data_IF_645245685133
#
_entry.id   IF_645245685133
#
_cell.length_a   1.000
_cell.length_b   1.000
_cell.length_c   1.000
_cell.angle_alpha   90.00
_cell.angle_beta   90.00
_cell.angle_gamma   90.00
#
_symmetry.space_group_name_H-M   'P 1'
#
loop_
_entity.id
_entity.type
_entity.pdbx_description
1 polymer ?
#
# COMPACT_ATOMS: atom_id res chain seq x y z
N UNK A 1 6.69 0.01 0.24
CA UNK A 1 5.59 -0.66 0.40
C UNK A 1 4.62 -1.08 -0.48
N UNK A 2 3.62 -2.18 -0.03
CA UNK A 2 2.56 -2.54 -0.95
C UNK A 2 1.53 -2.50 0.03
N UNK A 3 -0.02 -1.69 -0.09
CA UNK A 3 -1.26 -1.82 0.18
C UNK A 3 -2.29 -1.48 -0.32
N UNK A 4 -3.37 -2.29 0.04
CA UNK A 4 -4.27 -2.11 -0.30
C UNK A 4 -5.71 -1.44 0.34
N UNK A 5 -6.02 -0.35 -0.26
CA UNK A 5 -7.41 -0.12 0.68
C UNK A 5 -8.86 0.05 -0.53
N UNK A 6 -9.88 -0.80 0.25
CA UNK A 6 -10.88 -1.23 -0.35
C UNK A 6 -11.64 -1.05 0.35
N UNK A 7 -12.80 -0.14 -0.15
CA UNK A 7 -14.55 -0.13 0.78
C UNK A 7 -14.87 1.10 -0.06
N UNK A 8 -16.52 1.58 0.32
CA UNK A 8 -17.31 2.35 0.12
C UNK A 8 -16.70 3.45 -1.06
N UNK A 9 -17.54 3.71 -2.16
CA UNK A 9 -17.21 5.51 -2.15
C UNK A 9 -17.77 6.53 -1.38
N UNK A 10 -17.10 7.32 -1.49
CA UNK A 10 -16.89 8.71 -0.82
C UNK A 10 -16.46 9.12 0.20
N UNK A 11 -15.10 7.94 0.67
CA UNK A 11 -14.33 7.82 1.81
C UNK A 11 -12.90 8.80 1.66
N UNK A 12 -12.63 9.26 0.31
CA UNK A 12 -11.83 9.85 -0.17
C UNK A 12 -10.14 9.51 -0.32
N UNK A 13 -10.70 8.02 -0.40
CA UNK A 13 -9.16 7.39 -1.49
C UNK A 13 -8.21 8.30 -1.93
N UNK A 14 -8.57 8.21 -3.40
CA UNK A 14 -8.08 8.61 -4.69
C UNK A 14 -7.60 9.96 -3.95
N UNK A 15 -8.33 10.78 -3.66
CA UNK A 15 -8.02 12.49 -2.84
C UNK A 15 -7.05 12.31 -2.33
N UNK A 16 -6.67 11.44 -1.25
CA UNK A 16 -5.79 11.43 -0.13
C UNK A 16 -4.03 11.03 -1.48
N UNK A 17 -4.14 10.49 -2.08
CA UNK A 17 -3.09 9.59 -3.11
C UNK A 17 -2.99 10.63 -3.99
N UNK A 18 -3.86 11.73 -4.41
CA UNK A 18 -3.28 12.64 -5.39
C UNK A 18 -2.78 13.87 -4.88
N UNK A 19 -3.46 14.48 -3.50
CA UNK A 19 -2.84 15.65 -3.22
C UNK A 19 -1.77 15.47 -2.19
N UNK A 20 -1.41 14.74 -1.34
CA UNK A 20 -0.79 14.29 -0.36
C UNK A 20 0.61 14.56 -0.36
N UNK A 21 1.29 14.20 -1.80
CA UNK A 21 2.41 14.40 -2.00
C UNK A 21 3.33 14.35 -3.34
N UNK A 22 3.97 15.66 -3.49
CA UNK A 22 4.59 16.14 -4.78
C UNK A 22 5.49 14.65 -5.54
N UNK A 23 5.61 13.53 -4.39
CA UNK A 23 6.18 12.23 -4.95
C UNK A 23 5.56 11.73 -5.35
N UNK A 24 4.49 11.32 -5.00
CA UNK A 24 3.50 10.34 -5.65
C UNK A 24 2.45 10.76 -7.03
N UNK A 25 1.86 9.75 -7.71
CA UNK A 25 1.32 9.48 -8.91
C UNK A 25 0.06 8.50 -8.53
N UNK A 26 -1.32 9.30 -8.75
CA UNK A 26 -2.53 8.53 -8.59
C UNK A 26 -2.51 8.11 -10.55
N UNK A 27 -2.62 7.01 -10.79
CA UNK A 27 -2.89 6.39 -12.23
C UNK A 27 -4.69 5.12 -12.43
N UNK A 28 -5.33 5.37 -13.24
CA UNK A 28 -6.20 4.69 -13.46
C UNK A 28 -5.46 3.10 -13.54
N UNK A 29 -5.91 2.21 -12.34
CA UNK A 29 -5.62 0.87 -11.98
C UNK A 29 -6.19 0.28 -13.77
N UNK A 30 -7.66 0.76 -14.54
CA UNK A 30 -7.90 -0.32 -15.48
C UNK A 30 -7.36 -0.68 -16.73
N UNK A 31 -6.37 0.61 -17.14
CA UNK A 31 -5.36 0.49 -18.01
C UNK A 31 -4.06 0.16 -18.49
N UNK A 32 -3.43 0.41 -17.19
CA UNK A 32 -1.97 0.33 -17.06
C UNK A 32 -1.65 -0.55 -17.92
N UNK A 33 -0.23 -0.63 -18.68
CA UNK A 33 0.19 -1.36 -19.66
C UNK A 33 1.90 -1.56 -18.85
N UNK A 34 2.69 -2.75 -19.08
CA UNK A 34 4.19 -2.69 -18.66
C UNK A 34 4.97 -2.07 -19.09
N UNK A 35 5.00 -0.98 -20.34
CA UNK A 35 5.57 0.03 -20.49
C UNK A 35 5.36 1.27 -20.02
N UNK A 36 4.04 1.44 -19.64
CA UNK A 36 3.54 2.59 -18.73
C UNK A 36 5.05 2.47 -17.23
N UNK A 37 4.11 1.55 -16.67
CA UNK A 37 4.88 0.97 -15.26
C UNK A 37 6.06 0.68 -14.92
N UNK A 38 6.59 0.13 -15.84
CA UNK A 38 7.98 -0.36 -15.40
C UNK A 38 9.23 0.77 -16.37
N UNK A 39 9.01 0.04 -18.09
CA UNK A 39 9.94 0.88 -19.13
C UNK A 39 9.47 0.18 -20.06
N UNK A 40 8.90 1.15 -21.06
CA UNK A 40 9.14 0.96 -22.51
C UNK A 40 10.58 0.46 -23.31
N UNK A 41 10.22 -0.47 -23.56
CA UNK A 41 11.42 -1.20 -24.35
C UNK A 41 11.93 -0.46 -25.50
N UNK A 42 10.75 0.46 -26.34
CA UNK A 42 11.13 1.16 -27.66
C UNK A 42 12.26 2.40 -27.35
N UNK A 43 11.53 2.95 -26.52
CA UNK A 43 12.11 3.87 -26.25
C UNK A 43 13.20 4.36 -24.99
N UNK A 44 13.66 3.39 -24.26
CA UNK A 44 14.03 2.59 -22.95
C UNK A 44 13.91 3.88 -22.19
N UNK A 45 12.39 4.49 -22.18
CA UNK A 45 12.61 5.49 -21.02
C UNK A 45 11.97 4.36 -19.42
N UNK A 46 12.26 4.52 -18.56
CA UNK A 46 11.80 4.00 -17.47
C UNK A 46 10.33 4.71 -17.20
N UNK A 47 9.75 3.54 -16.41
CA UNK A 47 8.09 4.09 -16.37
C UNK A 47 8.28 4.47 -14.83
N UNK A 48 7.04 4.53 -14.09
CA UNK A 48 6.42 5.43 -13.10
C UNK A 48 6.94 5.05 -12.06
N UNK A 49 7.33 3.33 -11.73
CA UNK A 49 8.47 3.22 -10.96
C UNK A 49 9.43 3.61 -10.52
N UNK A 50 10.12 4.03 -11.61
CA UNK A 50 11.34 4.35 -11.59
C UNK A 50 11.80 6.15 -11.45
N UNK A 51 10.54 6.49 -11.20
CA UNK A 51 10.71 7.99 -11.20
C UNK A 51 9.47 8.50 -10.07
N UNK A 52 8.43 7.38 -9.82
CA UNK A 52 7.98 8.18 -8.40
C UNK A 52 8.02 7.51 -7.07
N UNK A 53 8.22 8.49 -5.85
CA UNK A 53 8.48 7.40 -4.79
C UNK A 53 7.38 6.51 -4.66
N UNK A 54 5.45 7.00 -4.92
CA UNK A 54 4.85 6.36 -4.54
C UNK A 54 3.90 6.22 -5.80
N UNK A 55 3.31 5.19 -6.48
CA UNK A 55 2.01 5.21 -7.31
C UNK A 55 1.53 4.10 -6.77
N UNK A 56 0.16 5.35 -6.76
CA UNK A 56 -1.50 4.55 -6.31
C UNK A 56 -2.07 3.93 -7.73
N UNK A 57 -2.90 2.96 -8.03
CA UNK A 57 -3.78 2.86 -8.64
C UNK A 57 -4.61 2.65 -8.04
N UNK A 58 -5.74 3.76 -8.95
CA UNK A 58 -7.13 4.03 -8.60
C UNK A 58 -8.06 3.30 -9.07
N UNK A 59 -9.25 2.77 -9.12
CA UNK A 59 -9.95 1.61 -9.75
C UNK A 59 -9.41 0.96 -9.84
N UNK A 60 -8.99 0.34 -9.38
CA UNK A 60 -8.14 -1.25 -9.42
C UNK A 60 -9.27 -2.34 -9.27
N UNK A 61 -10.50 -2.09 -8.13
CA UNK A 61 -11.45 -2.74 -8.18
C UNK A 61 -12.50 -3.26 -9.50
N UNK A 62 -12.56 -4.22 -10.00
CA UNK A 62 -13.82 -3.91 -11.73
C UNK A 62 -13.63 -5.40 -11.81
N UNK A 63 -14.35 -6.68 -11.72
CA UNK A 63 -14.08 -8.13 -11.89
C UNK A 63 -13.93 -8.08 -13.87
N UNK A 64 -14.93 -6.94 -14.42
CA UNK A 64 -15.11 -7.30 -15.94
C UNK A 64 -13.38 -6.89 -16.37
N UNK A 65 -12.65 -6.33 -15.58
CA UNK A 65 -11.41 -5.06 -15.97
C UNK A 65 -10.45 -6.78 -16.89
N UNK A 66 -10.16 -6.60 -18.13
CA UNK A 66 -8.91 -6.97 -18.26
C UNK A 66 -7.71 -6.61 -18.18
N UNK A 67 -7.08 -7.63 -17.93
CA UNK A 67 -5.29 -7.31 -16.94
C UNK A 67 -4.34 -8.17 -17.66
N UNK A 68 -3.28 -8.13 -18.36
CA UNK A 68 -2.52 -8.48 -18.89
C UNK A 68 -1.95 -9.69 -17.49
N UNK A 69 -1.33 -10.77 -18.54
CA UNK A 69 -0.71 -11.87 -17.00
C UNK A 69 0.72 -11.21 -16.70
N UNK A 70 1.52 -11.00 -17.65
CA UNK A 70 2.38 -10.67 -17.60
C UNK A 70 3.15 -9.52 -17.01
N UNK A 71 1.86 -8.42 -16.92
CA UNK A 71 1.80 -7.27 -16.09
C UNK A 71 2.23 -7.78 -14.69
N UNK A 72 1.25 -8.77 -14.05
CA UNK A 72 1.05 -9.23 -12.79
C UNK A 72 2.13 -9.76 -12.43
N UNK A 73 2.45 -10.69 -13.48
CA UNK A 73 4.38 -11.27 -12.99
C UNK A 73 5.02 -10.23 -12.68
N UNK A 74 5.21 -9.53 -13.58
CA UNK A 74 6.33 -8.25 -13.03
C UNK A 74 6.21 -7.26 -12.03
N UNK A 75 4.55 -7.44 -11.55
CA UNK A 75 4.07 -6.36 -10.86
C UNK A 75 4.78 -7.44 -9.39
N UNK A 76 4.65 -8.37 -9.43
CA UNK A 76 4.77 -9.83 -8.54
C UNK A 76 5.97 -9.57 -7.95
N UNK A 77 7.05 -9.65 -9.42
CA UNK A 77 8.75 -9.39 -9.05
C UNK A 77 8.71 -8.28 -8.61
N UNK A 78 8.71 -6.85 -8.92
CA UNK A 78 8.55 -5.99 -8.58
C UNK A 78 8.52 -5.77 -7.24
N UNK A 79 7.42 -6.29 -6.44
CA UNK A 79 6.96 -6.18 -5.25
C UNK A 79 7.82 -6.61 -4.15
N UNK A 80 8.28 -8.29 -4.42
CA UNK A 80 9.13 -8.79 -3.77
C UNK A 80 10.53 -7.66 -3.60
N UNK A 81 10.73 -7.87 -5.48
CA UNK A 81 12.98 -7.42 -5.26
C UNK A 81 13.44 -6.13 -5.24
N UNK A 82 11.95 -5.31 -5.57
CA UNK A 82 12.57 -3.54 -5.70
C UNK A 82 13.32 -3.50 -7.13
N UNK A 83 13.09 -4.64 -8.31
CA UNK A 83 13.78 -4.15 -9.40
C UNK A 83 12.70 -4.90 -10.16
N UNK A 84 13.15 -4.45 -12.02
CA UNK A 84 12.39 -5.08 -12.70
C UNK A 84 13.28 -5.08 -13.76
N UNK A 85 13.07 -5.81 -14.80
CA UNK A 85 14.12 -5.73 -15.99
C UNK A 85 13.85 -5.16 -17.51
N UNK A 86 15.18 -4.33 -17.87
CA UNK A 86 14.77 -3.47 -18.82
C UNK A 86 15.72 -4.71 -20.21
N UNK A 87 15.52 -5.36 -20.74
CA UNK A 87 16.36 -6.13 -21.51
C UNK A 87 17.52 -7.24 -20.97
N UNK A 88 18.61 -6.85 -20.82
CA UNK A 88 19.50 -7.76 -19.94
C UNK A 88 19.48 -7.12 -18.95
N UNK A 89 19.02 -6.08 -18.45
CA UNK A 89 19.43 -5.14 -17.62
C UNK A 89 18.56 -5.01 -16.59
N UNK A 90 18.96 -4.94 -14.93
CA UNK A 90 18.33 -4.90 -14.21
C UNK A 90 18.30 -3.34 -13.41
N UNK A 91 16.74 -2.76 -13.50
CA UNK A 91 16.67 -1.58 -12.74
C UNK A 91 16.35 -1.74 -11.13
N UNK A 92 16.86 -1.40 -10.18
CA UNK A 92 16.25 -1.01 -8.67
C UNK A 92 15.35 0.29 -8.80
N UNK A 93 14.57 0.14 -8.03
CA UNK A 93 13.34 1.28 -7.84
C UNK A 93 12.72 0.89 -6.21
N UNK A 94 11.88 2.33 -5.86
CA UNK A 94 11.89 2.26 -4.42
C UNK A 94 10.17 2.69 -4.53
N UNK A 95 9.58 2.49 -5.19
CA UNK A 95 8.15 3.00 -5.40
C UNK A 95 7.31 2.51 -4.56
N UNK A 96 6.67 2.83 -3.88
CA UNK A 96 5.32 2.12 -3.08
C UNK A 96 4.60 1.52 -3.62
N UNK A 97 3.84 1.00 -4.17
CA UNK A 97 2.28 0.85 -4.58
C UNK A 97 1.00 0.22 -3.77
N UNK A 98 -0.03 1.14 -4.51
CA UNK A 98 -1.14 1.21 -3.29
C UNK A 98 -2.37 0.81 -4.41
N UNK A 99 -3.09 0.18 -3.95
CA UNK A 99 -4.48 -0.25 -4.99
C UNK A 99 -5.26 -0.11 -4.33
N UNK A 100 -6.38 0.86 -4.59
CA UNK A 100 -7.64 1.61 -4.65
C UNK A 100 -8.76 1.23 -5.28
N UNK A 101 -9.80 0.55 -4.76
CA UNK A 101 -11.01 0.17 -4.96
C UNK A 101 -12.30 0.11 -4.42
N UNK A 102 -12.99 0.53 -4.91
CA UNK A 102 -14.19 -0.02 -4.53
C UNK A 102 -14.89 -1.16 -4.00
N UNK A 103 -15.81 -1.19 -2.83
CA UNK A 103 -16.45 -2.21 -2.56
C UNK A 103 -18.06 -2.34 -3.33
N UNK A 104 -18.69 -2.90 -3.85
CA UNK A 104 -20.55 -2.99 -4.16
C UNK A 104 -20.77 -3.55 -2.96
N UNK A 105 -20.36 -4.82 -1.92
CA UNK A 105 -21.28 -5.30 -1.19
C UNK A 105 -20.57 -4.68 0.24
N UNK A 106 -21.29 -5.10 1.61
CA UNK A 106 -21.52 -4.37 2.56
C UNK A 106 -20.53 -5.46 3.23
N UNK A 107 -19.43 -5.22 4.62
CA UNK A 107 -18.40 -5.76 4.96
C UNK A 107 -19.98 -7.22 5.40
N UNK A 108 -20.63 -7.06 5.96
CA UNK A 108 -21.27 -8.06 6.53
C UNK A 108 -21.67 -9.36 5.44
N UNK A 109 -22.42 -9.09 4.40
CA UNK A 109 -22.07 -9.43 3.30
C UNK A 109 -21.14 -10.58 3.05
N UNK A 110 -19.52 -9.52 2.78
CA UNK A 110 -18.32 -9.90 2.48
C UNK A 110 -17.78 -11.27 3.02
N UNK A 111 -18.37 -11.15 4.42
CA UNK A 111 -18.10 -11.99 5.37
C UNK A 111 -18.78 -13.13 5.94
N UNK A 112 -19.96 -13.29 5.17
CA UNK A 112 -20.52 -13.87 5.24
C UNK A 112 -20.74 -15.37 4.07
N UNK A 113 -20.23 -14.15 2.34
CA UNK A 113 -20.65 -14.98 1.34
C UNK A 113 -19.68 -14.92 0.46
N UNK A 114 -18.45 -14.38 0.81
CA UNK A 114 -17.18 -14.22 -0.31
C UNK A 114 -16.19 -13.89 0.58
N UNK A 115 -14.93 -13.05 0.31
CA UNK A 115 -14.12 -12.11 0.86
C UNK A 115 -13.72 -10.99 0.49
N UNK A 116 -13.04 -10.27 1.04
CA UNK A 116 -12.73 -8.77 0.85
C UNK A 116 -11.96 -8.55 -0.37
N UNK A 117 -11.73 -9.56 -0.98
CA UNK A 117 -10.96 -9.24 -2.55
C UNK A 117 -11.86 -9.76 -3.31
N UNK A 118 -13.44 -9.98 -3.25
CA UNK A 118 -14.19 -10.43 -4.44
C UNK A 118 -14.39 -9.26 -5.21
N UNK A 119 -13.61 -7.95 -4.89
CA UNK A 119 -14.49 -6.35 -6.29
C UNK A 119 -13.01 -7.10 -7.37
N UNK A 120 -12.12 -7.17 -7.25
CA UNK A 120 -10.20 -7.72 -7.74
C UNK A 120 -10.89 -8.52 -9.22
N UNK A 121 -10.17 -7.73 -9.82
CA UNK A 121 -10.24 -8.98 -11.37
C UNK A 121 -9.76 -10.04 -10.86
N UNK A 122 -10.25 -11.43 -11.47
CA UNK A 122 -9.73 -12.63 -10.93
C UNK A 122 -7.94 -12.90 -10.82
N UNK A 123 -7.85 -12.70 -12.06
CA UNK A 123 -5.87 -12.44 -12.17
C UNK A 123 -5.42 -11.92 -11.25
N UNK A 124 -5.94 -11.02 -10.21
CA UNK A 124 -4.94 -10.62 -9.20
C UNK A 124 -5.13 -11.41 -7.80
N UNK A 125 -6.77 -12.11 -7.53
CA UNK A 125 -7.16 -13.02 -7.03
C UNK A 125 -5.95 -14.06 -7.22
N UNK A 126 -4.07 -13.75 -6.83
CA UNK A 126 -3.24 -14.95 -6.85
C UNK A 126 -2.71 -14.85 -5.66
N UNK A 127 -2.28 -15.80 -4.93
CA UNK A 127 -1.90 -16.26 -3.88
C UNK A 127 -0.98 -15.50 -3.70
N UNK A 128 0.27 -15.76 -5.08
CA UNK A 128 1.29 -14.94 -4.42
C UNK A 128 1.22 -13.35 -4.90
N UNK A 129 0.54 -12.66 -5.43
CA UNK A 129 0.25 -11.31 -5.73
C UNK A 129 -0.53 -10.52 -4.38
N UNK A 130 -1.37 -11.61 -3.53
CA UNK A 130 -1.61 -10.81 -2.64
C UNK A 130 -0.84 -11.12 -0.85
N UNK A 131 -0.14 -12.17 -1.11
CA UNK A 131 0.87 -12.04 -0.39
C UNK A 131 1.81 -11.33 0.01
N UNK A 132 2.34 -10.01 -1.27
CA UNK A 132 2.88 -9.45 -1.61
C UNK A 132 2.65 -8.28 -0.70
N UNK A 133 1.19 -7.95 -0.47
CA UNK A 133 0.26 -7.04 0.14
C UNK A 133 1.15 -6.72 1.44
N UNK A 134 1.59 -5.97 1.47
CA UNK A 134 1.85 -5.45 3.44
C UNK A 134 0.80 -5.48 4.20
N UNK A 135 -0.33 -4.59 3.72
CA UNK A 135 -1.23 -4.04 4.60
C UNK A 135 -2.86 -4.29 3.73
N UNK A 136 -3.48 -4.70 4.40
CA UNK A 136 -5.27 -4.45 3.73
C UNK A 136 -5.68 -2.54 5.09
N UNK A 137 -5.83 -1.66 4.17
CA UNK A 137 -7.08 -0.50 4.57
C UNK A 137 -8.49 -1.22 4.33
N UNK A 138 -9.14 -1.11 5.80
CA UNK A 138 -10.57 -1.51 5.27
C UNK A 138 -10.85 0.04 5.28
N UNK A 139 -11.58 0.42 3.75
CA UNK A 139 -12.11 1.67 3.75
C UNK A 139 -13.51 1.74 4.09
N UNK A 140 -14.12 0.86 4.57
CA UNK A 140 -15.19 1.15 5.04
C UNK A 140 -15.66 1.31 6.84
N UNK A 141 -13.85 1.90 7.21
CA UNK A 141 -14.05 2.21 8.75
C UNK A 141 -13.83 3.91 8.20
N UNK A 142 -13.51 3.79 7.61
CA UNK A 142 -13.30 5.67 6.59
C UNK A 142 -14.63 6.35 7.06
N UNK A 143 -15.13 7.16 7.63
CA UNK A 143 -16.43 7.90 7.49
C UNK A 143 -16.28 8.27 5.66
N UNK A 144 -17.19 8.65 5.62
CA UNK A 144 -17.80 9.48 4.17
C UNK A 144 -16.84 11.09 4.57
N UNK A 145 -16.28 11.81 3.03
CA UNK A 145 -15.86 13.15 3.70
C UNK A 145 -17.55 13.88 3.29
N UNK A 146 -17.32 14.71 4.26
CA UNK A 146 -18.28 15.76 4.38
C UNK A 146 -17.95 17.16 4.40
N UNK A 147 -18.62 18.32 4.06
CA UNK A 147 -18.03 19.24 4.06
C UNK A 147 -18.17 19.96 5.64
N UNK A 148 -18.32 19.49 6.78
CA UNK A 148 -17.84 19.36 8.26
C UNK A 148 -16.88 18.89 8.56
N UNK A 149 -16.37 18.09 8.06
CA UNK A 149 -15.04 17.30 8.49
C UNK A 149 -13.70 18.34 7.63
N UNK A 150 -13.93 19.57 6.51
CA UNK A 150 -12.62 20.62 6.30
C UNK A 150 -12.70 21.36 7.53
N UNK A 151 -11.37 22.04 7.40
CA UNK A 151 -11.04 23.13 8.84
C UNK A 151 -10.89 24.38 7.60
N UNK A 152 -11.77 25.41 8.65
CA UNK A 152 -11.90 26.82 8.10
C UNK A 152 -10.31 27.66 8.17
N UNK A 153 -9.61 26.74 9.19
CA UNK A 153 -8.53 27.18 9.69
C UNK A 153 -7.00 27.35 8.65
N UNK A 154 -6.05 27.60 9.51
CA UNK A 154 -4.29 27.24 8.38
C UNK A 154 -4.01 25.68 8.86
N UNK A 155 -3.94 25.11 7.93
CA UNK A 155 -3.48 23.98 7.31
C UNK A 155 -1.69 23.66 7.27
N UNK A 156 -1.30 22.63 7.93
CA UNK A 156 -0.12 22.46 7.56
C UNK A 156 0.45 22.10 5.85
N UNK A 157 1.22 22.81 5.35
CA UNK A 157 2.25 22.91 4.44
C UNK A 157 2.40 21.33 3.99
N UNK A 158 1.68 20.88 2.80
CA UNK A 158 1.57 19.21 2.09
C UNK A 158 3.47 19.11 1.89
N UNK A 159 3.43 20.07 0.73
CA UNK A 159 4.81 20.03 0.37
C UNK A 159 5.86 19.44 1.17
N UNK A 160 6.07 20.48 2.70
CA UNK A 160 6.71 20.69 3.23
C UNK A 160 6.67 19.03 4.22
N UNK A 161 5.01 18.74 4.73
CA UNK A 161 5.38 17.14 5.65
C UNK A 161 6.19 16.25 4.46
N UNK A 162 5.26 16.21 2.88
CA UNK A 162 5.89 15.14 2.67
C UNK A 162 7.88 15.22 2.21
N UNK A 163 8.55 16.27 2.36
CA UNK A 163 10.18 16.23 2.28
C UNK A 163 10.26 15.88 3.81
N UNK A 164 9.71 16.10 4.51
CA UNK A 164 10.18 15.70 5.96
C UNK A 164 9.89 13.99 6.22
N UNK A 165 8.63 13.27 5.34
CA UNK A 165 8.52 11.74 5.55
C UNK A 165 9.50 11.18 4.91
N UNK A 166 9.74 12.20 3.57
CA UNK A 166 10.65 10.99 2.77
C UNK A 166 12.34 11.48 3.50
N UNK A 167 12.45 12.27 4.12
CA UNK A 167 13.39 11.95 4.87
C UNK A 167 13.40 10.93 6.20
N UNK A 168 12.43 10.77 6.46
CA UNK A 168 12.25 9.52 7.24
C UNK A 168 12.24 7.95 6.88
N UNK A 169 12.01 8.12 5.18
CA UNK A 169 11.84 6.82 4.66
C UNK A 169 12.99 6.16 4.38
N UNK A 170 13.98 6.40 5.07
CA UNK A 170 15.34 5.76 4.72
C UNK A 170 16.01 5.23 6.41
N UNK A 171 15.08 5.74 7.00
CA UNK A 171 15.18 5.15 9.16
C UNK A 171 14.07 3.51 8.52
N UNK A 172 15.27 2.32 9.75
CA UNK A 172 14.17 1.38 10.29
C UNK A 172 13.91 1.52 11.69
N UNK A 173 12.66 1.91 12.21
CA UNK A 173 12.61 1.29 13.46
C UNK A 173 11.93 0.22 14.15
N UNK A 174 11.86 -0.97 12.70
CA UNK A 174 11.56 -1.96 13.26
C UNK A 174 12.04 -2.75 14.08
N UNK A 175 13.25 -2.20 14.33
CA UNK A 175 13.81 -3.05 15.57
C UNK A 175 13.66 -2.45 16.82
N UNK A 176 12.75 -1.41 16.94
CA UNK A 176 12.13 -1.56 18.32
C UNK A 176 11.28 -1.89 19.31
N UNK A 177 10.63 -2.85 18.65
CA UNK A 177 9.47 -4.25 19.16
C UNK A 177 10.46 -5.09 19.97
N UNK A 178 11.74 -5.17 19.48
CA UNK A 178 12.13 -6.61 20.05
C UNK A 178 13.01 -6.51 21.54
N UNK A 179 13.13 -5.32 21.95
CA UNK A 179 13.20 -5.29 23.38
C UNK A 179 12.08 -5.70 24.14
N UNK A 180 10.54 -5.70 23.60
CA UNK A 180 9.40 -5.20 24.43
C UNK A 180 8.82 -6.43 23.81
N UNK A 181 8.81 -7.25 22.75
CA UNK A 181 7.59 -8.09 22.48
C UNK A 181 8.60 -9.29 21.47
N UNK A 182 8.04 -10.52 21.23
CA UNK A 182 8.66 -11.47 20.76
C UNK A 182 7.46 -11.68 19.91
N UNK A 183 7.35 -12.21 18.59
CA UNK A 183 6.69 -12.31 17.47
C UNK A 183 6.94 -14.14 17.48
N UNK A 184 5.64 -14.55 17.67
CA UNK A 184 5.32 -16.18 17.29
C UNK A 184 6.24 -16.66 15.99
N UNK A 185 6.85 -17.74 16.51
CA UNK A 185 7.85 -18.43 15.46
C UNK A 185 7.39 -18.90 14.19
N UNK A 186 5.80 -19.16 14.48
CA UNK A 186 5.04 -19.53 13.21
C UNK A 186 4.06 -18.61 12.30
N UNK A 187 5.04 -17.56 12.26
CA UNK A 187 4.59 -16.68 11.29
C UNK A 187 5.69 -16.58 10.10
N UNK A 188 5.04 -16.74 9.54
CA UNK A 188 6.10 -16.75 7.95
C UNK A 188 7.16 -15.42 7.60
N UNK A 189 8.38 -15.94 6.99
CA UNK A 189 8.76 -14.55 6.91
C UNK A 189 8.11 -13.36 5.94
N UNK A 190 7.03 -13.33 5.12
CA UNK A 190 6.70 -12.37 4.54
C UNK A 190 5.28 -12.18 5.35
N UNK A 191 5.04 -12.87 6.13
CA UNK A 191 4.17 -11.70 7.24
C UNK A 191 4.47 -10.99 8.11
N UNK A 192 6.10 -11.53 8.43
CA UNK A 192 7.33 -10.56 9.40
C UNK A 192 7.39 -9.16 9.11
N UNK A 193 7.56 -9.68 7.88
CA UNK A 193 7.95 -8.56 6.66
C UNK A 193 7.18 -7.43 6.88
N UNK A 194 5.65 -7.37 6.23
CA UNK A 194 4.64 -7.18 6.30
C UNK A 194 4.34 -6.24 7.47
N UNK A 195 4.31 -7.48 8.30
CA UNK A 195 4.23 -6.61 9.61
C UNK A 195 5.34 -5.61 10.28
N UNK A 196 6.66 -5.90 10.17
CA UNK A 196 7.99 -4.95 10.53
C UNK A 196 7.95 -3.73 9.96
N UNK A 197 7.32 -3.99 8.26
CA UNK A 197 7.61 -2.87 7.64
C UNK A 197 6.27 -1.77 8.02
N UNK A 198 4.84 -1.87 8.19
CA UNK A 198 4.38 -1.58 8.61
C UNK A 198 4.41 -0.85 10.06
N UNK A 199 4.66 -1.70 11.01
CA UNK A 199 5.08 -1.15 12.30
C UNK A 199 6.05 0.30 11.99
N UNK A 200 7.18 -0.29 11.47
CA UNK A 200 8.62 0.99 11.51
C UNK A 200 7.81 2.01 10.84
N UNK A 201 6.77 1.96 9.86
CA UNK A 201 6.18 2.90 9.19
C UNK A 201 5.70 4.01 10.27
N UNK A 202 4.79 3.12 10.67
CA UNK A 202 3.71 4.04 12.13
C UNK A 202 4.34 4.57 13.17
N UNK A 203 5.75 3.78 13.41
CA UNK A 203 6.70 4.30 14.49
C UNK A 203 7.39 5.82 14.23
N UNK A 204 7.96 5.95 12.96
CA UNK A 204 8.01 6.88 12.31
C UNK A 204 7.52 8.43 11.97
N UNK A 205 6.36 8.00 11.92
CA UNK A 205 5.62 8.96 11.43
C UNK A 205 4.97 9.25 12.83
N UNK A 206 4.45 8.60 14.13
CA UNK A 206 3.85 8.96 15.12
C UNK A 206 4.57 9.03 16.53
N UNK A 207 5.89 8.99 15.72
CA UNK A 207 7.22 8.38 17.26
C UNK A 207 8.62 9.07 16.80
N UNK A 208 8.52 10.46 15.91
CA UNK A 208 9.78 10.49 14.47
C UNK A 208 11.10 10.68 16.00
N UNK A 209 10.46 11.60 16.73
CA UNK A 209 11.62 11.31 18.12
C UNK A 209 12.51 10.30 19.31
N UNK A 210 12.01 9.00 18.57
CA UNK A 210 12.20 7.97 19.86
C UNK A 210 11.80 7.50 20.47
N UNK A 211 10.96 8.46 21.47
CA UNK A 211 10.23 8.56 22.48
C UNK A 211 8.90 8.13 22.47
N UNK A 212 8.37 6.86 23.22
CA UNK A 212 7.50 6.04 23.24
C UNK A 212 7.40 5.21 24.23
N UNK A 213 6.44 5.21 25.12
CA UNK A 213 6.11 3.95 26.60
C UNK A 213 5.75 2.54 25.23
N UNK A 214 6.03 1.52 26.66
CA UNK A 214 5.85 0.31 25.90
C UNK A 214 3.99 -0.19 25.44
N UNK A 215 3.51 0.75 25.79
CA UNK A 215 2.34 0.45 25.72
C UNK A 215 1.94 1.46 24.19
N UNK A 216 2.35 1.97 23.74
CA UNK A 216 2.69 2.81 22.69
C UNK A 216 2.94 1.65 21.61
N UNK A 217 4.22 0.91 21.69
CA UNK A 217 4.76 0.00 21.40
C UNK A 217 3.84 -0.73 20.76
N UNK A 218 3.58 -1.35 21.86
CA UNK A 218 2.26 -2.51 21.71
C UNK A 218 1.23 -2.17 20.74
N UNK A 219 0.30 -1.19 20.83
CA UNK A 219 -0.64 -0.61 20.26
C UNK A 219 -0.49 -0.26 19.11
N UNK A 220 0.81 -0.08 18.42
CA UNK A 220 1.46 0.12 17.09
C UNK A 220 1.42 -0.89 16.70
N UNK A 221 2.28 -1.96 16.88
CA UNK A 221 2.56 -3.66 16.82
C UNK A 221 0.94 -3.99 16.35
N UNK A 222 -0.17 -4.30 17.55
CA UNK A 222 -1.28 -4.99 17.15
C UNK A 222 -1.64 -4.50 16.17
N UNK A 223 -2.11 -2.87 15.42
CA UNK A 223 -2.45 -2.92 14.80
C UNK A 223 -1.85 -3.23 13.26
N UNK A 224 -0.48 -3.37 13.29
CA UNK A 224 0.38 -3.70 12.01
C UNK A 224 -0.08 -5.10 11.75
N UNK A 225 -0.13 -5.87 12.48
CA UNK A 225 -0.71 -7.72 12.64
C UNK A 225 -1.82 -7.56 12.21
N UNK A 226 -2.97 -6.94 12.68
CA UNK A 226 -4.35 -6.24 12.34
C UNK A 226 -4.16 -7.16 10.94
N UNK A 227 -3.44 -5.10 10.43
CA UNK A 227 -3.73 -4.82 9.12
C UNK A 227 -2.77 -6.23 7.81
N UNK A 228 -2.13 -6.98 8.44
CA UNK A 228 -1.37 -8.15 7.95
C UNK A 228 -2.50 -9.16 8.04
N UNK A 229 -2.96 -9.41 8.99
CA UNK A 229 -3.92 -10.31 9.14
C UNK A 229 -5.26 -10.22 8.13
N UNK A 230 -5.62 -8.94 7.51
CA UNK A 230 -6.73 -8.93 6.62
C UNK A 230 -6.30 -9.65 5.16
N UNK A 231 -4.76 -9.08 5.29
CA UNK A 231 -4.49 -10.06 3.99
C UNK A 231 -4.54 -11.49 3.63
N UNK A 232 -4.39 -12.24 5.34
CA UNK A 232 -3.96 -13.52 4.97
C UNK A 232 -5.62 -13.93 5.42
N UNK A 233 -6.34 -13.96 6.08
CA UNK A 233 -7.88 -14.68 6.49
C UNK A 233 -8.68 -13.86 5.49
N UNK A 234 -8.14 -14.67 3.84
CA UNK A 234 -9.37 -14.27 2.96
C UNK A 234 -10.30 -15.77 2.48
#
# INVERSE_FOLDING_TARGET
YNLIELGPKGTGKSHVFSEFSPHGILVSGGEISVAKLFVNNQSAKVGLVGFWDSVAFDEFAGKDKRVEKNLIDIMKNYMANKSFSRGTDSVGAEASMSFLGNTKRNVAYMMRHTHFFEELPDKYIDSAFLDRLHCYLPGWETQPVRSELFSDGFGFIVDYLAEGLKHFRNLDFSHHYKPLFELNSDITTRDRDGILKTFSGLMKIIYPHEKFEKTDAEEVLKLSIEMRKRVKDQ
#
